data_IF_274804853292
#
_entry.id   IF_274804853292
#
_cell.length_a   1.000
_cell.length_b   1.000
_cell.length_c   1.000
_cell.angle_alpha   90.00
_cell.angle_beta   90.00
_cell.angle_gamma   90.00
#
_symmetry.space_group_name_H-M   'P 1'
#
loop_
_entity.id
_entity.type
_entity.pdbx_description
1 polymer ?
#
# COMPACT_ATOMS: atom_id res chain seq x y z
N UNK A 1 -12.14 -64.79 -23.89
CA UNK A 1 -11.34 -63.57 -22.62
C UNK A 1 -11.23 -62.18 -23.48
N UNK A 2 -11.03 -62.09 -25.03
CA UNK A 2 -10.78 -60.21 -25.36
C UNK A 2 -11.91 -59.54 -24.83
N UNK A 3 -13.25 -59.76 -24.64
CA UNK A 3 -14.31 -59.04 -24.23
C UNK A 3 -14.08 -58.27 -22.76
N UNK A 4 -13.71 -59.30 -21.69
CA UNK A 4 -13.41 -58.67 -20.38
C UNK A 4 -12.56 -56.82 -20.32
N UNK A 5 -11.53 -57.49 -21.44
CA UNK A 5 -10.02 -55.75 -21.34
C UNK A 5 -11.06 -55.00 -21.59
N UNK A 6 -11.90 -55.05 -22.76
CA UNK A 6 -12.09 -53.77 -23.26
C UNK A 6 -13.23 -52.80 -22.42
N UNK A 7 -14.06 -53.37 -21.29
CA UNK A 7 -14.87 -52.73 -19.99
C UNK A 7 -13.86 -52.36 -19.23
N UNK A 8 -12.72 -52.84 -18.87
CA UNK A 8 -12.39 -52.39 -17.70
C UNK A 8 -11.02 -50.93 -18.05
N UNK A 9 -11.06 -50.75 -18.99
CA UNK A 9 -10.32 -49.33 -20.04
C UNK A 9 -10.84 -48.16 -19.60
N UNK A 10 -12.36 -48.32 -19.69
CA UNK A 10 -12.90 -46.85 -19.42
C UNK A 10 -13.54 -46.81 -18.19
N UNK A 11 -13.56 -48.68 -17.46
CA UNK A 11 -13.58 -47.84 -15.58
C UNK A 11 -12.23 -47.53 -15.03
N UNK A 12 -11.09 -47.97 -15.37
CA UNK A 12 -10.15 -47.36 -14.80
C UNK A 12 -9.95 -46.13 -15.00
N UNK A 13 -9.81 -45.25 -16.27
CA UNK A 13 -9.98 -43.89 -16.51
C UNK A 13 -10.75 -43.10 -16.00
N UNK A 14 -12.24 -43.78 -15.92
CA UNK A 14 -13.10 -42.89 -15.05
C UNK A 14 -12.80 -43.28 -13.50
N UNK A 15 -12.13 -44.07 -13.24
CA UNK A 15 -11.76 -43.93 -11.48
C UNK A 15 -10.59 -42.90 -11.72
N UNK A 16 -9.92 -42.78 -12.48
CA UNK A 16 -8.54 -41.93 -12.62
C UNK A 16 -8.91 -40.09 -12.99
N UNK A 17 -9.69 -40.12 -13.42
CA UNK A 17 -10.85 -38.97 -13.71
C UNK A 17 -11.20 -38.32 -12.06
N UNK A 18 -11.98 -39.38 -11.79
CA UNK A 18 -12.82 -38.98 -10.13
C UNK A 18 -11.79 -39.01 -9.00
N UNK A 19 -10.99 -39.68 -9.27
CA UNK A 19 -9.35 -39.64 -8.20
C UNK A 19 -8.98 -38.00 -8.47
N UNK A 20 -8.13 -37.78 -9.66
CA UNK A 20 -7.93 -36.27 -9.91
C UNK A 20 -9.13 -35.05 -9.95
N UNK A 21 -10.39 -35.32 -10.00
CA UNK A 21 -11.22 -34.71 -9.54
C UNK A 21 -11.27 -34.03 -8.01
N UNK A 22 -11.74 -35.44 -7.01
CA UNK A 22 -11.21 -35.22 -5.84
C UNK A 22 -9.73 -34.74 -4.91
N UNK A 23 -9.00 -35.31 -6.21
CA UNK A 23 -7.41 -34.24 -5.55
C UNK A 23 -7.73 -32.61 -5.63
N UNK A 24 -8.54 -32.41 -7.14
CA UNK A 24 -8.32 -31.15 -7.06
C UNK A 24 -9.38 -30.30 -6.18
N UNK A 25 -10.48 -31.57 -5.81
CA UNK A 25 -11.75 -30.82 -4.89
C UNK A 25 -11.04 -30.46 -3.42
N UNK A 26 -9.78 -31.29 -3.15
CA UNK A 26 -9.12 -31.43 -1.76
C UNK A 26 -8.56 -30.35 -1.95
N UNK A 27 -8.92 -29.03 -0.70
CA UNK A 27 -7.85 -27.77 -0.74
C UNK A 27 -6.99 -28.43 0.40
N UNK A 28 -5.50 -27.50 -0.42
CA UNK A 28 -4.25 -28.21 0.66
C UNK A 28 -4.31 -26.96 1.54
N UNK A 29 -3.49 -26.96 2.75
CA UNK A 29 -3.51 -26.25 4.04
C UNK A 29 -1.66 -25.99 4.10
N UNK A 30 -1.00 -24.82 3.03
CA UNK A 30 0.45 -24.71 3.10
C UNK A 30 0.97 -24.11 4.28
N UNK A 31 0.41 -24.06 5.20
CA UNK A 31 0.79 -23.26 6.80
C UNK A 31 -0.14 -23.93 7.92
N UNK A 32 -0.34 -25.10 7.57
CA UNK A 32 -0.94 -26.08 8.83
C UNK A 32 -0.43 -26.34 9.85
N UNK A 33 1.03 -26.32 9.68
CA UNK A 33 2.03 -26.62 10.72
C UNK A 33 3.01 -25.68 11.04
N UNK A 34 2.34 -24.26 10.76
CA UNK A 34 3.21 -22.91 11.07
C UNK A 34 3.31 -22.70 12.60
N UNK A 35 4.00 -22.85 13.54
CA UNK A 35 4.61 -22.40 14.59
C UNK A 35 4.71 -20.83 14.45
N UNK A 36 4.28 -20.05 16.02
CA UNK A 36 4.90 -18.66 16.01
C UNK A 36 6.45 -18.58 16.39
N UNK A 37 6.68 -18.98 16.75
CA UNK A 37 8.18 -19.98 17.24
C UNK A 37 9.22 -19.51 16.06
N UNK A 38 8.46 -20.07 14.82
CA UNK A 38 9.28 -20.59 13.47
C UNK A 38 9.48 -18.57 13.11
N UNK A 39 8.28 -17.92 13.46
CA UNK A 39 8.71 -16.20 12.57
C UNK A 39 9.06 -15.24 13.49
N UNK A 40 10.33 -15.13 13.06
CA UNK A 40 11.17 -13.50 13.61
C UNK A 40 10.45 -12.40 13.72
N UNK A 41 10.03 -11.87 12.64
CA UNK A 41 9.18 -10.87 12.48
C UNK A 41 7.91 -11.23 11.93
N UNK A 42 6.94 -9.81 11.75
CA UNK A 42 6.03 -10.44 10.35
C UNK A 42 5.23 -8.84 10.74
N UNK A 43 5.07 -8.27 9.03
CA UNK A 43 4.57 -7.14 8.93
C UNK A 43 3.67 -7.46 7.84
N UNK A 44 2.40 -6.38 8.33
CA UNK A 44 0.89 -6.51 6.72
C UNK A 44 1.05 -5.16 6.06
N UNK A 45 1.27 -5.04 4.68
CA UNK A 45 0.50 -3.63 3.79
C UNK A 45 -0.76 -3.90 3.43
N UNK A 46 -1.65 -3.01 3.81
CA UNK A 46 -3.06 -2.61 3.44
C UNK A 46 -2.82 -1.92 2.48
N UNK A 47 -3.53 -2.41 0.94
CA UNK A 47 -3.29 -1.11 0.21
C UNK A 47 -4.95 -1.33 -0.98
N UNK A 48 -5.62 -0.65 -1.06
CA UNK A 48 -5.51 0.79 -0.02
C UNK A 48 -6.39 0.22 1.19
N UNK A 49 -5.33 1.33 2.64
CA UNK A 49 -5.02 2.70 2.14
C UNK A 49 -3.48 2.91 2.18
N UNK A 50 -3.01 1.73 1.62
CA UNK A 50 -1.18 1.74 1.12
C UNK A 50 -0.69 2.15 2.78
N UNK A 51 -0.84 1.75 3.77
CA UNK A 51 -0.15 1.61 5.02
C UNK A 51 0.41 0.17 5.78
N UNK A 52 1.17 0.16 6.48
CA UNK A 52 2.14 -0.59 6.76
C UNK A 52 2.23 -0.73 8.20
N UNK A 53 1.70 -2.38 8.75
CA UNK A 53 1.63 -2.31 10.00
C UNK A 53 2.60 -3.22 10.80
N UNK A 54 3.82 -3.24 11.60
CA UNK A 54 4.36 -4.35 12.23
C UNK A 54 3.43 -5.25 13.54
N UNK A 55 3.68 -6.32 13.28
CA UNK A 55 2.66 -6.95 13.52
C UNK A 55 4.25 -8.31 15.33
N UNK A 56 3.08 -7.39 16.48
CA UNK A 56 3.34 -8.00 17.67
C UNK A 56 3.33 -8.98 17.90
N UNK A 57 1.95 -9.37 18.22
CA UNK A 57 1.29 -10.76 18.14
C UNK A 57 1.54 -11.81 17.17
N UNK A 58 2.47 -12.32 16.24
CA UNK A 58 2.96 -13.28 15.60
C UNK A 58 2.00 -14.38 16.16
N UNK A 59 1.71 -14.86 17.35
CA UNK A 59 0.88 -15.93 17.29
C UNK A 59 -0.24 -16.00 16.39
N UNK A 60 -1.12 -14.78 16.92
CA UNK A 60 -2.94 -14.87 16.65
C UNK A 60 -2.37 -14.86 14.94
N UNK A 61 -1.20 -14.30 13.98
CA UNK A 61 -1.16 -14.06 12.54
C UNK A 61 -0.82 -15.89 12.23
N UNK A 62 0.15 -16.79 12.98
CA UNK A 62 0.04 -18.22 12.84
C UNK A 62 -1.01 -18.80 12.67
N UNK A 63 -2.07 -18.50 13.65
CA UNK A 63 -3.12 -19.42 13.84
C UNK A 63 -4.03 -19.07 12.58
N UNK A 64 -4.45 -17.87 12.53
CA UNK A 64 -5.21 -17.39 11.05
C UNK A 64 -4.70 -17.86 9.47
N UNK A 65 -3.39 -18.34 9.54
CA UNK A 65 -2.19 -18.75 8.81
C UNK A 65 -2.70 -20.19 8.28
N UNK A 66 -2.50 -21.01 9.97
CA UNK A 66 -2.79 -22.30 9.69
C UNK A 66 -4.38 -22.82 9.32
N UNK A 67 -5.45 -21.89 9.45
CA UNK A 67 -7.04 -22.19 8.51
C UNK A 67 -6.57 -22.04 6.93
N UNK A 68 -5.48 -21.44 6.62
CA UNK A 68 -5.63 -21.06 5.16
C UNK A 68 -5.97 -22.57 4.72
N UNK A 69 -6.97 -22.37 3.54
CA UNK A 69 -6.73 -23.45 2.56
C UNK A 69 -7.11 -22.98 0.84
N UNK A 70 -5.72 -23.17 0.08
CA UNK A 70 -5.34 -23.13 -1.37
C UNK A 70 -6.14 -24.24 -1.97
N UNK A 71 -6.34 -24.01 -3.09
CA UNK A 71 -7.11 -25.11 -4.36
C UNK A 71 -6.13 -25.32 -5.34
N UNK A 72 -6.74 -24.54 -6.55
CA UNK A 72 -5.31 -24.75 -7.59
C UNK A 72 -5.25 -23.08 -8.44
N UNK A 73 -3.80 -22.89 -8.56
CA UNK A 73 -2.98 -22.26 -8.96
C UNK A 73 -3.79 -21.18 -10.12
N UNK A 74 -3.99 -20.21 -9.70
CA UNK A 74 -5.30 -18.96 -10.17
C UNK A 74 -4.64 -17.43 -10.44
N UNK A 75 -4.02 -17.07 -11.50
CA UNK A 75 -3.79 -16.10 -11.31
C UNK A 75 -4.50 -14.46 -11.68
N UNK A 76 -5.57 -14.89 -11.92
CA UNK A 76 -6.88 -13.89 -12.41
C UNK A 76 -7.31 -12.92 -11.60
N UNK A 77 -6.64 -12.86 -10.68
CA UNK A 77 -6.52 -12.25 -9.14
C UNK A 77 -5.92 -10.37 -9.69
N UNK A 78 -5.33 -10.88 -10.82
CA UNK A 78 -4.51 -8.95 -10.97
C UNK A 78 -5.53 -8.22 -11.68
N UNK A 79 -7.11 -9.02 -12.49
CA UNK A 79 -8.09 -8.70 -12.90
C UNK A 79 -9.05 -8.16 -12.04
N UNK A 80 -8.68 -8.36 -10.98
CA UNK A 80 -10.03 -7.62 -9.72
C UNK A 80 -9.42 -6.31 -9.12
N UNK A 81 -10.59 -5.65 -8.46
CA UNK A 81 -10.10 -4.22 -7.95
C UNK A 81 -10.71 -4.23 -6.63
N UNK A 82 -9.73 -4.24 -5.55
CA UNK A 82 -9.88 -4.44 -4.00
C UNK A 82 -9.17 -4.24 -3.31
N UNK A 83 -9.51 -4.02 -1.66
CA UNK A 83 -8.23 -4.02 -1.04
C UNK A 83 -7.46 -5.42 -0.93
N UNK A 84 -5.49 -5.14 -0.97
CA UNK A 84 -5.03 -6.38 -0.31
C UNK A 84 -4.40 -6.17 0.75
N UNK A 85 -4.31 -7.46 1.59
CA UNK A 85 -3.59 -7.70 2.94
C UNK A 85 -2.47 -8.16 2.15
N UNK A 86 -1.29 -7.38 2.42
CA UNK A 86 0.42 -8.53 2.17
C UNK A 86 1.17 -8.37 3.00
N UNK A 87 0.87 -9.43 3.64
CA UNK A 87 1.86 -10.23 4.96
C UNK A 87 3.45 -10.72 4.40
N UNK A 88 4.15 -10.04 4.96
CA UNK A 88 5.78 -10.32 5.07
C UNK A 88 6.02 -10.94 6.25
N UNK A 89 6.41 -12.12 6.17
CA UNK A 89 6.78 -12.90 7.33
C UNK A 89 8.36 -12.88 7.20
N UNK A 90 9.27 -12.69 7.68
CA UNK A 90 10.93 -13.12 8.28
C UNK A 90 10.66 -14.42 8.75
N UNK A 91 11.15 -15.70 8.47
CA UNK A 91 11.00 -16.91 9.27
C UNK A 91 12.42 -16.75 10.36
N UNK A 92 12.47 -17.65 11.62
CA UNK A 92 13.88 -17.81 12.30
C UNK A 92 14.91 -18.60 11.63
N UNK A 93 14.85 -18.98 10.54
CA UNK A 93 16.11 -19.21 9.22
C UNK A 93 16.42 -18.64 8.91
N UNK A 94 15.72 -17.07 8.66
CA UNK A 94 16.48 -16.01 7.68
C UNK A 94 15.39 -15.94 6.47
N UNK A 95 14.64 -16.77 6.10
CA UNK A 95 13.55 -16.81 4.98
C UNK A 95 12.74 -16.25 4.84
N UNK A 96 12.10 -15.41 3.69
CA UNK A 96 11.18 -14.93 3.81
C UNK A 96 10.10 -15.17 3.01
N UNK A 97 8.87 -14.72 3.09
CA UNK A 97 7.42 -15.41 2.58
C UNK A 97 6.79 -14.24 2.29
N UNK A 98 5.94 -13.89 1.48
CA UNK A 98 5.16 -12.77 1.12
C UNK A 98 3.88 -13.30 0.76
N UNK A 99 2.95 -12.96 1.61
CA UNK A 99 1.15 -13.74 1.50
C UNK A 99 0.29 -12.46 1.70
N UNK A 100 -0.43 -12.75 0.25
CA UNK A 100 -1.53 -11.32 -0.06
C UNK A 100 -2.58 -11.81 0.35
N UNK A 101 -3.94 -11.77 1.19
CA UNK A 101 -4.98 -12.04 1.22
C UNK A 101 -5.77 -11.12 0.14
N UNK A 102 -6.14 -11.64 -0.53
CA UNK A 102 -7.09 -10.94 -1.98
C UNK A 102 -8.44 -11.51 -2.53
N UNK A 103 -9.50 -11.82 -1.38
CA UNK A 103 -10.31 -12.96 -1.14
C UNK A 103 -11.44 -12.74 -2.90
N UNK A 104 -11.45 -13.76 -3.69
CA UNK A 104 -11.24 -15.30 -3.17
C UNK A 104 -9.95 -15.90 -3.96
N UNK A 105 -8.92 -15.09 -3.98
CA UNK A 105 -7.35 -15.77 -3.92
C UNK A 105 -6.49 -15.15 -2.73
N UNK A 106 -5.29 -16.04 -2.71
CA UNK A 106 -4.57 -15.87 -2.03
C UNK A 106 -3.06 -16.22 -2.94
N UNK A 107 -2.41 -14.82 -2.62
CA UNK A 107 -1.00 -14.97 -3.44
C UNK A 107 0.06 -15.55 -2.50
N UNK A 108 0.89 -16.18 -2.89
CA UNK A 108 2.22 -16.53 -2.55
C UNK A 108 3.34 -16.10 -2.97
N UNK A 109 4.40 -15.41 -2.72
CA UNK A 109 5.33 -15.03 -3.55
C UNK A 109 5.10 -14.87 -4.91
N UNK A 110 4.35 -13.85 -5.40
CA UNK A 110 3.64 -13.61 -6.66
C UNK A 110 2.64 -14.57 -7.12
N UNK A 111 2.39 -16.17 -6.50
CA UNK A 111 1.59 -17.12 -7.31
C UNK A 111 0.10 -17.11 -6.45
N UNK A 112 -0.85 -16.92 -7.38
CA UNK A 112 -2.15 -17.06 -6.86
C UNK A 112 -2.69 -18.43 -6.62
N UNK A 113 -3.65 -18.30 -6.35
CA UNK A 113 -4.09 -19.38 -5.93
C UNK A 113 -5.67 -19.14 -5.39
N UNK A 114 -6.73 -19.99 -5.84
CA UNK A 114 -7.89 -20.28 -5.41
C UNK A 114 -7.99 -20.58 -4.13
N UNK A 115 -8.25 -19.68 -2.61
CA UNK A 115 -8.85 -19.83 -1.68
C UNK A 115 -9.97 -19.85 -1.21
N UNK A 116 -10.42 -21.03 0.04
CA UNK A 116 -11.68 -20.91 0.97
C UNK A 116 -11.68 -19.02 1.36
N UNK A 117 -12.92 -19.17 1.38
CA UNK A 117 -13.37 -17.72 1.20
C UNK A 117 -12.92 -17.22 2.33
N UNK A 118 -13.86 -17.80 3.75
CA UNK A 118 -13.81 -17.72 4.99
C UNK A 118 -12.50 -17.13 5.74
N UNK A 119 -11.09 -17.95 5.36
CA UNK A 119 -10.10 -17.89 6.45
C UNK A 119 -9.00 -16.62 5.80
N UNK A 120 -9.51 -16.63 4.31
CA UNK A 120 -8.67 -15.31 3.28
C UNK A 120 -9.34 -13.99 3.81
N UNK A 121 -10.56 -13.98 3.89
CA UNK A 121 -11.65 -12.81 4.95
C UNK A 121 -11.17 -12.69 6.18
N UNK A 122 -10.62 -13.78 6.96
CA UNK A 122 -10.31 -13.60 8.46
C UNK A 122 -8.65 -12.86 8.34
N UNK A 123 -8.13 -13.44 7.41
CA UNK A 123 -6.61 -12.54 7.21
C UNK A 123 -7.03 -11.03 7.09
N UNK A 124 -7.86 -10.51 6.05
CA UNK A 124 -8.04 -9.06 5.52
C UNK A 124 -8.93 -8.42 6.77
N UNK A 125 -9.31 -9.45 7.34
CA UNK A 125 -10.40 -8.48 8.75
C UNK A 125 -9.09 -8.49 10.03
N UNK A 126 -7.97 -9.30 10.28
CA UNK A 126 -7.22 -9.46 11.22
C UNK A 126 -6.18 -7.86 10.96
N UNK A 127 -6.08 -7.85 8.91
CA UNK A 127 -4.79 -6.79 9.23
C UNK A 127 -5.94 -5.85 9.18
N UNK A 128 -6.76 -5.17 8.60
CA UNK A 128 -7.49 -3.77 9.06
C UNK A 128 -8.17 -4.08 10.79
N UNK A 129 -8.46 -5.14 11.90
CA UNK A 129 -8.19 -4.72 13.34
C UNK A 129 -7.00 -4.24 13.64
N UNK A 130 -5.62 -4.85 13.49
CA UNK A 130 -4.51 -4.10 13.65
C UNK A 130 -4.29 -2.70 12.85
N UNK A 131 -4.83 -2.16 11.93
CA UNK A 131 -5.01 -0.85 11.63
C UNK A 131 -5.62 -0.02 12.29
N UNK A 132 -6.69 -0.79 12.55
CA UNK A 132 -8.05 0.51 13.29
C UNK A 132 -7.47 0.61 15.15
N UNK A 133 -6.88 -0.50 15.62
CA UNK A 133 -6.60 -0.88 16.99
C UNK A 133 -5.37 0.25 17.63
N UNK A 134 -4.80 1.46 16.40
CA UNK A 134 -4.28 2.79 17.21
C UNK A 134 -3.18 2.43 18.29
N UNK A 135 -2.48 0.64 18.45
CA UNK A 135 -1.43 0.35 18.37
C UNK A 135 -0.37 -0.18 18.07
N UNK A 136 -0.49 -0.71 16.66
CA UNK A 136 0.40 -0.97 16.09
C UNK A 136 1.38 0.34 15.57
N UNK A 137 2.91 -0.29 15.52
CA UNK A 137 3.39 1.09 14.63
C UNK A 137 3.35 0.77 13.61
N UNK A 138 2.72 2.09 12.93
CA UNK A 138 2.78 2.68 11.21
C UNK A 138 4.21 2.69 10.70
N UNK A 139 4.81 1.60 10.10
CA UNK A 139 6.04 1.61 9.32
C UNK A 139 5.75 2.43 8.18
N UNK A 140 6.59 3.60 8.14
CA UNK A 140 6.82 4.64 7.05
C UNK A 140 8.41 4.48 6.14
N UNK A 141 8.07 3.48 5.41
CA UNK A 141 9.13 2.89 4.70
C UNK A 141 9.27 4.16 3.50
N UNK A 142 8.15 4.68 3.45
CA UNK A 142 8.27 5.93 2.05
C UNK A 142 7.50 7.27 2.53
N UNK A 143 7.89 8.32 1.52
CA UNK A 143 6.89 9.78 2.13
C UNK A 143 5.50 8.94 1.88
N UNK A 144 4.52 9.20 2.86
CA UNK A 144 3.21 9.40 2.46
C UNK A 144 2.59 10.13 1.70
N UNK A 145 1.76 9.26 0.90
CA UNK A 145 1.19 10.40 -0.36
C UNK A 145 -0.11 11.72 0.12
N UNK A 146 0.37 13.04 -0.31
CA UNK A 146 -0.47 13.87 0.49
C UNK A 146 -1.55 13.60 -0.97
N UNK A 147 -2.66 13.66 -0.65
CA UNK A 147 -4.06 14.32 -1.28
C UNK A 147 -4.57 15.82 -1.00
N UNK A 148 -4.81 16.45 -2.11
CA UNK A 148 -5.61 17.97 -2.63
C UNK A 148 -6.84 18.17 -2.20
N UNK A 149 -7.61 18.21 -1.09
CA UNK A 149 -9.05 18.38 -1.49
C UNK A 149 -9.94 19.79 -1.70
N UNK A 150 -10.72 20.12 -2.68
CA UNK A 150 -11.09 21.21 -2.85
C UNK A 150 -12.98 20.61 -4.14
N UNK A 151 -13.36 21.27 -3.63
CA UNK A 151 -15.09 21.62 -4.10
C UNK A 151 -15.19 19.93 -4.00
N UNK A 152 -15.44 19.24 -3.20
CA UNK A 152 -15.33 17.68 -3.09
C UNK A 152 -14.48 16.86 -3.94
N UNK A 153 -14.10 17.25 -5.32
CA UNK A 153 -12.75 16.77 -5.59
C UNK A 153 -11.50 16.88 -5.03
N UNK A 154 -10.62 15.52 -5.34
CA UNK A 154 -9.56 15.40 -5.27
C UNK A 154 -8.45 14.84 -5.47
N UNK A 155 -6.78 15.58 -5.41
CA UNK A 155 -5.79 15.43 -6.83
C UNK A 155 -4.63 15.10 -5.76
N UNK A 156 -4.07 13.90 -6.25
CA UNK A 156 -2.65 13.81 -6.05
C UNK A 156 -1.41 14.95 -6.11
N UNK A 157 -1.05 15.37 -5.01
CA UNK A 157 0.29 16.29 -4.94
C UNK A 157 1.29 15.05 -5.40
N UNK A 158 2.22 15.59 -6.54
CA UNK A 158 3.47 15.06 -6.62
C UNK A 158 5.01 15.32 -5.34
N UNK A 159 5.00 13.90 -5.33
CA UNK A 159 5.88 13.73 -4.47
C UNK A 159 7.53 14.06 -4.80
N UNK A 160 7.74 15.79 -4.01
CA UNK A 160 9.20 16.09 -4.35
C UNK A 160 10.39 16.04 -3.91
N UNK A 161 11.46 16.69 -3.59
CA UNK A 161 12.78 16.22 -2.65
C UNK A 161 12.10 15.52 -1.14
N UNK A 162 12.98 14.85 -0.76
CA UNK A 162 12.45 14.09 0.20
C UNK A 162 14.06 13.42 1.06
N UNK A 163 14.07 13.36 2.40
CA UNK A 163 15.04 12.86 3.04
C UNK A 163 14.48 12.03 4.19
N UNK A 164 14.54 10.92 4.17
CA UNK A 164 14.02 9.79 4.51
C UNK A 164 15.19 8.61 5.56
N UNK A 165 14.23 8.09 6.34
CA UNK A 165 14.82 7.42 7.20
C UNK A 165 14.26 5.76 7.11
N UNK A 166 14.50 4.23 6.86
CA UNK A 166 14.15 3.71 6.63
C UNK A 166 14.93 2.17 7.47
N UNK A 167 14.37 1.15 7.84
CA UNK A 167 14.81 -0.23 8.08
C UNK A 167 15.55 -0.70 7.24
N UNK A 168 16.53 -1.34 6.88
CA UNK A 168 16.45 -2.94 5.62
C UNK A 168 16.22 -4.10 6.50
N UNK A 169 16.55 -4.81 5.55
CA UNK A 169 16.16 -6.05 5.43
C UNK A 169 16.69 -6.89 7.36
N UNK A 170 17.86 -6.13 7.65
CA UNK A 170 18.61 -6.62 8.45
C UNK A 170 18.42 -5.38 9.88
N UNK A 171 17.09 -4.56 9.76
CA UNK A 171 16.34 -3.70 11.29
C UNK A 171 17.93 -2.97 11.48
N UNK A 172 18.61 -2.53 10.18
CA UNK A 172 19.75 -1.21 10.23
C UNK A 172 18.67 0.19 9.15
N UNK A 173 19.51 1.31 10.52
CA UNK A 173 18.74 2.07 9.53
C UNK A 173 19.47 2.51 8.43
N UNK A 174 18.52 3.00 6.82
CA UNK A 174 18.98 3.41 6.08
C UNK A 174 18.32 4.72 5.61
N UNK A 175 19.28 5.52 5.37
CA UNK A 175 19.44 6.89 4.97
C UNK A 175 18.89 7.43 3.46
N UNK A 176 17.59 7.70 2.94
CA UNK A 176 17.23 8.13 1.39
C UNK A 176 17.17 9.81 1.05
N UNK A 177 18.09 9.98 0.18
CA UNK A 177 17.81 11.07 0.03
C UNK A 177 17.35 11.52 -1.47
N UNK A 178 16.24 12.46 -1.92
CA UNK A 178 15.94 11.89 -3.41
C UNK A 178 15.71 13.52 -3.45
N UNK A 179 16.36 14.10 -4.85
CA UNK A 179 16.24 15.71 -5.44
C UNK A 179 14.59 15.13 -6.72
N UNK A 180 13.93 16.56 -6.40
CA UNK A 180 13.48 16.73 -7.62
C UNK A 180 13.77 18.28 -8.16
N UNK A 181 13.29 18.28 -9.13
CA UNK A 181 13.65 19.82 -10.16
C UNK A 181 12.60 20.91 -9.63
N UNK A 182 12.95 22.18 -9.22
CA UNK A 182 12.33 23.00 -8.94
C UNK A 182 10.57 22.89 -9.15
N UNK A 183 9.76 23.06 -8.48
CA UNK A 183 8.24 23.28 -8.72
C UNK A 183 7.82 23.69 -10.36
N UNK A 184 8.60 24.96 -10.34
CA UNK A 184 8.25 26.29 -11.69
C UNK A 184 8.72 25.46 -13.28
N UNK A 185 9.82 24.17 -13.11
CA UNK A 185 10.35 23.87 -13.98
C UNK A 185 9.57 22.62 -13.90
N UNK A 186 8.28 22.36 -13.61
CA UNK A 186 7.56 21.34 -13.76
C UNK A 186 6.13 21.56 -14.50
N UNK A 187 6.10 22.49 -15.82
CA UNK A 187 4.87 22.66 -15.82
C UNK A 187 4.05 21.81 -16.33
N UNK A 188 4.98 20.73 -17.27
CA UNK A 188 4.98 19.92 -18.32
C UNK A 188 4.17 18.71 -17.43
N UNK A 189 4.39 18.39 -16.08
CA UNK A 189 4.11 17.27 -14.84
C UNK A 189 2.73 17.71 -14.34
N UNK A 190 2.70 19.36 -14.08
CA UNK A 190 1.54 19.79 -13.33
C UNK A 190 0.25 20.09 -14.17
N UNK A 191 0.62 20.44 -15.65
CA UNK A 191 -0.69 20.99 -16.05
C UNK A 191 -1.47 19.56 -16.99
N UNK A 192 -2.86 19.61 -16.98
CA UNK A 192 -3.31 21.09 -16.62
C UNK A 192 -3.56 21.48 -14.62
N UNK A 193 -3.92 22.65 -14.61
CA UNK A 193 -4.31 22.72 -12.93
C UNK A 193 -5.77 22.32 -12.47
N UNK A 194 -5.73 21.99 -11.79
CA UNK A 194 -6.60 21.62 -10.75
C UNK A 194 -7.38 22.48 -10.59
N UNK A 195 -8.98 23.04 -11.27
CA UNK A 195 -9.99 23.94 -11.46
C UNK A 195 -10.93 24.22 -10.09
N UNK A 196 -10.90 24.79 -9.31
CA UNK A 196 -11.80 25.07 -8.19
C UNK A 196 -12.68 26.37 -7.84
N UNK A 197 -13.67 26.22 -7.68
CA UNK A 197 -14.32 27.71 -7.07
C UNK A 197 -13.82 27.65 -5.61
N UNK A 198 -13.87 27.06 -5.02
CA UNK A 198 -13.55 27.48 -3.70
C UNK A 198 -12.22 28.07 -3.51
N UNK A 199 -12.19 29.05 -1.97
CA UNK A 199 -10.68 29.68 -1.60
C UNK A 199 -10.14 28.63 -0.51
N UNK A 200 -10.17 27.40 -0.72
CA UNK A 200 -9.76 26.90 0.19
C UNK A 200 -9.36 25.40 -0.10
N UNK A 201 -8.21 24.42 0.02
CA UNK A 201 -8.14 23.54 -0.05
C UNK A 201 -7.92 22.64 1.69
N UNK A 202 -8.47 21.17 1.40
CA UNK A 202 -8.01 20.36 2.42
C UNK A 202 -6.27 19.65 2.02
N UNK A 203 -5.64 19.55 2.63
CA UNK A 203 -4.15 18.63 2.31
C UNK A 203 -4.92 17.52 3.73
N UNK A 204 -4.61 16.12 2.71
CA UNK A 204 -4.60 15.27 3.47
C UNK A 204 -3.73 13.77 3.23
N UNK A 205 -2.93 13.53 4.37
CA UNK A 205 -1.74 12.55 3.99
C UNK A 205 -2.37 11.14 4.29
N UNK A 206 -1.66 10.55 3.30
CA UNK A 206 -2.13 8.51 4.09
C UNK A 206 -1.83 8.57 5.54
N UNK A 207 -1.09 9.11 5.86
CA UNK A 207 -0.56 9.17 6.99
C UNK A 207 -0.08 10.64 7.73
N UNK A 208 -0.71 10.56 9.06
CA UNK A 208 -0.92 12.05 9.07
C UNK A 208 0.82 12.74 9.69
N UNK A 209 1.01 14.00 8.86
CA UNK A 209 2.25 14.43 9.27
C UNK A 209 2.58 14.98 10.90
N UNK A 210 3.52 14.74 11.25
CA UNK A 210 3.57 15.45 12.68
C UNK A 210 3.68 16.98 12.82
N UNK A 211 4.33 17.21 11.93
CA UNK A 211 4.21 18.70 11.11
C UNK A 211 4.30 19.23 9.81
N UNK A 212 3.65 20.38 9.66
CA UNK A 212 3.60 20.98 7.72
C UNK A 212 4.45 22.33 8.61
N UNK A 213 5.41 22.08 7.76
CA UNK A 213 6.85 23.21 8.25
C UNK A 213 6.55 24.32 7.30
N UNK A 214 6.33 24.17 6.08
CA UNK A 214 6.29 25.52 5.12
C UNK A 214 5.19 25.31 3.88
N UNK A 215 4.43 26.25 3.87
CA UNK A 215 3.76 25.95 2.66
C UNK A 215 4.20 27.43 2.32
N UNK A 216 4.54 27.08 -0.12
CA UNK A 216 5.04 28.26 -0.47
C UNK A 216 4.05 27.80 -1.83
N UNK A 217 3.86 29.21 -2.34
CA UNK A 217 3.63 29.17 -3.69
C UNK A 217 3.93 30.18 -4.36
N UNK A 218 3.62 30.16 -6.01
CA UNK A 218 4.31 30.78 -6.93
C UNK A 218 2.80 30.66 -7.67
N UNK A 219 2.74 32.25 -8.37
CA UNK A 219 1.93 32.47 -9.66
C UNK A 219 2.31 31.77 -10.80
N UNK A 220 1.55 30.95 -11.69
CA UNK A 220 1.39 30.29 -12.81
C UNK A 220 2.49 31.51 -13.67
N UNK A 221 2.47 32.59 -13.70
CA UNK A 221 3.24 33.85 -15.03
C UNK A 221 4.87 33.22 -14.45
N UNK A 222 5.30 32.83 -13.69
CA UNK A 222 6.54 32.11 -13.41
C UNK A 222 7.49 30.88 -13.73
N UNK A 223 6.09 30.25 -14.34
CA UNK A 223 6.89 29.04 -15.22
C UNK A 223 8.25 29.09 -15.91
N UNK A 224 9.05 28.25 -15.74
CA UNK A 224 10.80 28.72 -15.85
C UNK A 224 11.67 29.06 -14.96
N UNK A 225 10.89 30.11 -14.21
CA UNK A 225 11.65 31.19 -13.16
C UNK A 225 12.26 30.70 -11.85
N UNK A 226 13.08 29.67 -11.67
CA UNK A 226 13.00 28.82 -10.05
C UNK A 226 13.76 30.25 -9.43
N UNK A 227 13.91 31.23 -9.73
CA UNK A 227 14.30 32.34 -8.64
C UNK A 227 13.64 33.57 -8.74
N UNK A 228 12.39 33.17 -9.04
CA UNK A 228 11.10 33.75 -8.64
C UNK A 228 10.87 33.70 -6.92
N UNK A 229 10.52 35.02 -6.38
CA UNK A 229 10.00 34.68 -5.09
C UNK A 229 8.82 34.26 -4.65
N UNK A 230 9.03 32.69 -3.82
CA UNK A 230 7.75 32.57 -2.92
C UNK A 230 7.21 33.28 -2.38
N UNK A 231 5.85 33.28 -2.23
CA UNK A 231 4.85 33.65 -0.87
C UNK A 231 4.33 32.54 0.06
N UNK A 232 4.14 32.61 1.28
CA UNK A 232 3.90 31.95 2.28
C UNK A 232 2.17 32.16 1.96
N UNK A 233 1.99 30.48 1.91
CA UNK A 233 0.33 30.20 1.95
C UNK A 233 -0.29 30.30 3.47
N UNK A 234 -1.04 30.82 3.40
CA UNK A 234 -2.03 30.67 5.00
C UNK A 234 -2.51 29.04 4.87
N UNK A 235 -1.71 28.58 6.09
CA UNK A 235 -2.70 26.99 6.29
C UNK A 235 -2.69 26.81 7.93
N UNK A 236 -3.83 26.44 8.44
CA UNK A 236 -4.22 26.12 9.68
C UNK A 236 -5.20 25.06 10.03
N UNK A 237 -4.66 24.08 10.92
CA UNK A 237 -5.41 23.10 10.70
C UNK A 237 -5.72 22.27 9.85
N UNK A 238 -4.56 21.94 8.63
CA UNK A 238 -4.88 20.92 7.53
C UNK A 238 -5.98 21.81 5.74
N UNK A 239 -6.33 22.86 6.75
CA UNK A 239 -7.13 23.77 5.77
C UNK A 239 -6.27 24.99 5.12
N UNK A 240 -5.79 24.49 3.90
CA UNK A 240 -4.95 26.21 2.66
C UNK A 240 -6.13 26.91 2.11
N UNK A 241 -5.29 28.07 2.59
CA UNK A 241 -6.00 29.30 1.23
C UNK A 241 -5.31 29.34 0.10
N UNK A 242 -6.24 29.26 -0.63
CA UNK A 242 -6.30 29.45 -2.22
C UNK A 242 -6.10 30.78 -2.52
N UNK A 243 -5.02 31.16 -3.46
CA UNK A 243 -5.03 32.43 -3.68
C UNK A 243 -5.58 32.50 -5.45
N UNK A 244 -6.76 33.82 -5.85
CA UNK A 244 -7.05 34.00 -7.37
C UNK A 244 -6.22 33.89 -8.01
N UNK A 245 -6.86 33.22 -8.79
CA UNK A 245 -5.91 32.62 -10.25
C UNK A 245 -5.00 31.35 -10.45
N UNK A 246 -4.02 31.03 -10.75
CA UNK A 246 -3.42 29.88 -11.29
C UNK A 246 -1.58 29.83 -10.27
N UNK A 247 -1.81 29.04 -9.49
CA UNK A 247 -0.93 28.98 -7.99
C UNK A 247 -0.31 27.96 -7.99
N UNK A 248 1.16 27.58 -8.09
CA UNK A 248 2.20 26.44 -8.02
C UNK A 248 1.94 26.06 -5.97
N UNK A 249 1.68 24.94 -5.52
CA UNK A 249 1.98 25.12 -4.34
C UNK A 249 3.18 23.86 -3.56
N UNK A 250 4.27 24.52 -3.13
CA UNK A 250 4.68 23.68 -2.28
C UNK A 250 4.77 23.25 -0.89
N UNK A 251 4.22 21.90 -0.51
CA UNK A 251 4.33 21.36 0.65
C UNK A 251 5.53 20.68 1.48
N UNK A 252 5.92 21.44 2.95
CA UNK A 252 7.22 20.64 3.30
C UNK A 252 6.57 20.20 4.47
N UNK A 253 6.65 19.10 4.84
CA UNK A 253 6.02 17.83 5.98
C UNK A 253 7.07 17.20 6.47
N UNK A 254 7.05 17.04 7.94
CA UNK A 254 7.79 16.37 8.56
C UNK A 254 7.30 14.91 9.31
N UNK A 255 7.54 13.79 9.63
CA UNK A 255 7.47 12.79 10.13
C UNK A 255 8.58 11.95 11.10
N UNK A 256 8.62 12.38 12.58
CA UNK A 256 9.43 12.35 13.18
C UNK A 256 9.83 10.61 13.30
N UNK A 257 11.11 10.35 13.41
CA UNK A 257 11.55 8.76 12.88
C UNK A 257 11.72 7.80 14.50
N UNK A 258 10.63 8.00 15.04
CA UNK A 258 10.43 7.64 16.74
C UNK A 258 10.45 5.49 16.39
N UNK A 259 10.07 5.54 15.33
CA UNK A 259 10.50 3.97 14.90
C UNK A 259 11.63 3.79 14.15
N UNK A 260 12.22 4.32 13.76
CA UNK A 260 13.42 4.29 12.86
C UNK A 260 12.75 4.41 11.46
N UNK A 261 12.22 5.02 11.21
CA UNK A 261 11.17 5.42 9.62
C UNK A 261 10.29 7.06 9.43
N UNK A 262 10.87 7.40 9.15
CA UNK A 262 10.00 8.58 8.54
C UNK A 262 11.46 9.57 8.52
N UNK A 263 10.88 11.27 8.11
CA UNK A 263 11.74 12.01 7.75
C UNK A 263 11.43 13.37 6.95
N UNK A 264 11.80 14.13 6.51
CA UNK A 264 11.22 14.95 5.29
C UNK A 264 10.73 15.48 4.24
N UNK A 265 9.52 15.42 3.91
CA UNK A 265 9.29 15.58 2.06
C UNK A 265 8.72 16.94 1.80
N UNK A 266 8.99 17.11 0.51
CA UNK A 266 8.13 17.85 0.09
C UNK A 266 7.20 17.96 -0.90
N UNK A 267 6.08 17.97 -1.55
CA UNK A 267 5.02 18.12 -2.17
C UNK A 267 4.47 19.17 -2.97
N UNK A 268 4.28 18.67 -4.15
CA UNK A 268 3.48 20.29 -5.43
C UNK A 268 2.56 19.59 -6.08
N UNK A 269 1.89 20.99 -6.14
CA UNK A 269 0.69 20.65 -7.48
C UNK A 269 0.31 21.65 -7.59
N UNK A 270 -0.59 21.75 -8.77
CA UNK A 270 -0.94 23.47 -9.48
C UNK A 270 -2.38 23.54 -9.12
N UNK A 271 -2.81 23.83 -8.64
CA UNK A 271 -4.17 24.49 -8.63
C UNK A 271 -4.31 26.33 -9.54
N UNK A 272 -5.89 26.02 -9.83
CA UNK A 272 -6.01 27.51 -9.99
C UNK A 272 -7.62 27.67 -9.66
N UNK A 273 -7.64 28.74 -8.78
CA UNK A 273 -8.88 29.02 -7.99
C UNK A 273 -9.56 30.47 -9.02
N UNK A 274 -11.01 29.92 -9.63
CA UNK A 274 -11.76 30.92 -9.41
C UNK A 274 -11.96 32.47 -9.08
N UNK A 275 -11.85 33.36 -10.01
CA UNK A 275 -12.43 34.64 -9.59
C UNK A 275 -13.99 34.54 -9.01
#
# INVERSE_FOLDING_TARGET
MKKRWLLMAPACILVLFTAAALLLAVGRRPYKNLDAAQIASAKVRLSPPDKTVEIENVSELACCLNDVVIYHQDNSYTEYAGQAAAFTLTMTDGTQTEITAYSPFLVIDGVGYKTKQEPCEALSRYANELLSSGTADIILEEPPALSVISGGTSVSAFLGTYSWQKKDADGNSVSINAGSAHPLHCEELLSPPYETPEATAVLRFAEEADAVVSVKCWSDEYWGEPAACSEEAAFDRGALALKAGGYIYEITAVWNAENGCGGTASYFFYIKMEE
#
